data_IF_940426592906
#
_entry.id   IF_940426592906
#
_cell.length_a   1.000
_cell.length_b   1.000
_cell.length_c   1.000
_cell.angle_alpha   90.00
_cell.angle_beta   90.00
_cell.angle_gamma   90.00
#
_symmetry.space_group_name_H-M   'P 1'
#
loop_
_entity.id
_entity.type
_entity.pdbx_description
1 polymer ?
#
# COMPACT_ATOMS: atom_id res chain seq x y z
N UNK A 1 10.62 -10.60 5.49
CA UNK A 1 10.54 -9.26 6.14
C UNK A 1 10.75 -7.94 4.83
N UNK A 2 9.42 -7.44 4.67
CA UNK A 2 9.70 -6.51 4.05
C UNK A 2 10.52 -5.02 4.19
N UNK A 3 11.74 -5.31 3.66
CA UNK A 3 13.05 -4.47 3.81
C UNK A 3 12.12 -3.06 3.14
N UNK A 4 11.29 -2.17 4.25
CA UNK A 4 11.27 -1.01 4.01
C UNK A 4 10.98 0.12 4.87
N UNK A 5 11.23 0.96 4.44
CA UNK A 5 11.51 2.63 5.28
C UNK A 5 9.96 2.46 5.90
N UNK A 6 9.75 2.88 7.12
CA UNK A 6 8.71 3.21 7.80
C UNK A 6 7.76 4.50 7.20
N UNK A 7 8.63 5.36 6.73
CA UNK A 7 8.00 6.63 5.52
C UNK A 7 7.61 6.28 4.61
N UNK A 8 8.23 5.38 3.79
CA UNK A 8 7.29 4.81 2.72
C UNK A 8 6.11 4.31 2.63
N UNK A 9 5.80 3.30 4.00
CA UNK A 9 4.71 2.55 4.52
C UNK A 9 3.58 3.50 4.62
N UNK A 10 4.18 4.71 5.93
CA UNK A 10 3.30 5.66 5.93
C UNK A 10 2.49 6.15 4.95
N UNK A 11 3.01 6.51 3.69
CA UNK A 11 3.01 7.26 2.74
C UNK A 11 1.79 6.61 1.91
N UNK A 12 2.50 5.30 1.98
CA UNK A 12 1.16 4.38 0.84
C UNK A 12 -0.05 4.09 1.47
N UNK A 13 -0.05 3.86 2.81
CA UNK A 13 -0.82 3.65 3.72
C UNK A 13 -1.75 5.11 3.44
N UNK A 14 -1.37 6.25 3.73
CA UNK A 14 -1.84 7.63 3.09
C UNK A 14 -2.72 7.75 1.84
N UNK A 15 -2.07 7.16 0.85
CA UNK A 15 -2.63 7.15 -0.29
C UNK A 15 -4.06 6.20 -0.42
N UNK A 16 -3.51 4.77 0.05
CA UNK A 16 -4.57 3.79 0.71
C UNK A 16 -5.75 4.33 1.04
N UNK A 17 -5.90 5.15 2.13
CA UNK A 17 -7.02 5.77 3.05
C UNK A 17 -7.89 6.89 2.00
N UNK A 18 -7.26 7.73 1.40
CA UNK A 18 -7.48 8.84 0.80
C UNK A 18 -8.65 7.98 -0.15
N UNK A 19 -7.81 7.03 -1.25
CA UNK A 19 -8.71 6.79 -2.27
C UNK A 19 -10.01 5.79 -1.77
N UNK A 20 -9.60 4.97 -0.99
CA UNK A 20 -10.48 4.34 0.01
C UNK A 20 -11.99 4.85 0.42
N UNK A 21 -12.02 6.22 0.73
CA UNK A 21 -12.49 6.85 1.46
C UNK A 21 -13.12 7.66 0.23
N UNK A 22 -12.84 7.89 -0.98
CA UNK A 22 -13.27 8.45 -2.26
C UNK A 22 -14.40 7.16 -2.48
N UNK A 23 -15.63 7.87 -2.82
CA UNK A 23 -16.49 6.48 -3.56
C UNK A 23 -16.28 5.96 -4.64
N UNK A 24 -15.76 6.96 -5.60
CA UNK A 24 -15.57 6.64 -7.07
C UNK A 24 -13.92 5.65 -7.10
N UNK A 25 -13.18 5.67 -6.15
CA UNK A 25 -12.33 5.40 -6.25
C UNK A 25 -11.61 3.87 -5.86
N UNK A 26 -12.45 3.41 -4.57
CA UNK A 26 -12.48 2.57 -3.53
C UNK A 26 -12.44 1.23 -4.46
N UNK A 27 -13.13 1.33 -5.52
CA UNK A 27 -13.33 0.14 -5.84
C UNK A 27 -11.83 -0.23 -7.18
N UNK A 28 -11.56 1.05 -7.79
CA UNK A 28 -10.59 0.84 -8.79
C UNK A 28 -9.50 0.24 -8.61
N UNK A 29 -8.91 -0.38 -8.99
CA UNK A 29 -7.48 -0.89 -9.14
C UNK A 29 -6.30 0.26 -8.93
N UNK A 30 -5.44 -0.42 -8.04
CA UNK A 30 -4.24 0.68 -7.26
C UNK A 30 -3.20 0.56 -8.71
N UNK A 31 -2.66 2.37 -8.74
CA UNK A 31 -2.27 2.67 -9.68
C UNK A 31 -1.27 3.93 -9.46
N UNK A 32 0.17 3.62 -9.11
CA UNK A 32 1.14 4.42 -8.69
C UNK A 32 2.05 4.45 -9.61
N UNK A 33 2.37 5.89 -10.19
CA UNK A 33 3.17 6.07 -11.65
C UNK A 33 4.90 6.44 -10.92
N UNK A 34 5.89 5.17 -11.23
CA UNK A 34 7.15 5.68 -10.63
C UNK A 34 7.70 6.30 -11.26
N UNK A 35 7.23 7.69 -11.54
CA UNK A 35 8.28 8.78 -12.45
C UNK A 35 9.14 9.32 -11.84
N UNK A 36 9.32 9.20 -10.28
CA UNK A 36 10.11 10.13 -9.66
C UNK A 36 10.62 8.51 -8.47
N UNK A 37 12.33 8.86 -8.11
CA UNK A 37 12.61 8.07 -7.11
C UNK A 37 11.73 7.90 -5.51
N UNK A 38 11.04 8.56 -4.92
CA UNK A 38 9.85 8.45 -4.10
C UNK A 38 8.65 7.83 -4.77
N UNK A 39 8.07 7.78 -5.89
CA UNK A 39 7.27 7.05 -6.00
C UNK A 39 7.80 5.78 -7.02
N UNK A 40 9.49 5.38 -7.21
CA UNK A 40 9.29 4.04 -7.06
C UNK A 40 9.61 3.20 -6.13
N UNK A 41 10.12 3.97 -5.11
CA UNK A 41 9.75 3.04 -3.57
C UNK A 41 8.28 2.77 -2.68
N UNK A 42 7.27 4.08 -3.64
CA UNK A 42 6.01 3.11 -2.91
C UNK A 42 5.58 1.83 -4.14
N UNK A 43 6.16 2.40 -5.04
CA UNK A 43 5.35 1.38 -6.36
C UNK A 43 6.16 -0.04 -5.97
N UNK A 44 7.32 -0.46 -5.54
CA UNK A 44 8.26 -0.67 -5.04
C UNK A 44 7.75 -1.77 -3.77
N UNK A 45 7.37 -1.04 -3.08
CA UNK A 45 6.41 -1.80 -1.93
C UNK A 45 5.02 -2.14 -2.09
N UNK A 46 4.33 -1.82 -3.28
CA UNK A 46 2.64 -1.86 -3.26
C UNK A 46 3.10 -3.49 -3.82
N UNK A 47 4.44 -3.53 -5.00
CA UNK A 47 4.64 -4.97 -5.71
C UNK A 47 4.69 -6.24 -4.37
N UNK A 48 5.85 -6.22 -3.40
CA UNK A 48 5.88 -6.49 -2.69
C UNK A 48 4.64 -6.96 -1.63
N UNK A 49 3.75 -6.23 -1.46
CA UNK A 49 2.17 -6.72 -0.98
C UNK A 49 1.63 -7.36 -1.55
N UNK A 50 1.66 -7.30 -3.36
CA UNK A 50 0.85 -7.57 -3.85
C UNK A 50 1.37 -9.31 -3.83
N UNK A 51 2.78 -9.60 -4.55
CA UNK A 51 3.05 -10.27 -4.13
C UNK A 51 3.02 -11.55 -2.60
N UNK A 52 3.13 -10.95 -1.76
CA UNK A 52 2.62 -11.53 -0.49
C UNK A 52 1.60 -11.78 0.07
N UNK A 53 0.43 -11.02 -0.77
CA UNK A 53 -1.01 -10.72 0.06
C UNK A 53 -1.87 -11.00 -1.02
N UNK A 54 -1.78 -10.94 -1.91
CA UNK A 54 -2.48 -10.82 -3.25
C UNK A 54 -2.29 -11.70 -4.55
N UNK A 55 -1.25 -12.89 -4.54
CA UNK A 55 -0.42 -13.58 -5.21
C UNK A 55 -0.13 -12.97 -6.70
N UNK A 56 0.55 -11.62 -6.53
CA UNK A 56 0.53 -10.43 -7.33
C UNK A 56 -0.49 -10.33 -8.68
N UNK A 57 -1.89 -10.34 -8.03
CA UNK A 57 -2.40 -9.61 -9.08
C UNK A 57 -2.86 -8.53 -8.48
N UNK A 58 -3.60 -7.30 -9.48
CA UNK A 58 -3.57 -6.39 -8.84
C UNK A 58 -4.37 -5.95 -7.92
N UNK A 59 -4.58 -4.82 -7.17
CA UNK A 59 -5.50 -4.95 -5.87
C UNK A 59 -6.20 -4.09 -6.21
N UNK A 60 -7.49 -3.46 -5.74
CA UNK A 60 -8.68 -2.65 -5.21
C UNK A 60 -7.49 -1.97 -4.10
N UNK A 61 -8.19 -0.21 -4.40
CA UNK A 61 -7.77 0.88 -3.17
C UNK A 61 -8.60 0.21 -1.74
N UNK A 62 -9.66 -0.20 -1.79
CA UNK A 62 -9.87 -0.90 -0.67
C UNK A 62 -9.15 -2.24 0.29
N UNK A 63 -9.02 -2.66 -0.88
CA UNK A 63 -8.21 -4.41 -0.45
C UNK A 63 -6.53 -3.61 0.10
N UNK A 64 -5.78 -3.21 -0.43
CA UNK A 64 -4.83 -1.99 0.14
C UNK A 64 -4.98 -1.93 1.46
N UNK A 65 -5.86 -0.23 1.22
CA UNK A 65 -6.13 0.04 2.50
C UNK A 65 -5.87 -1.03 3.72
N UNK A 66 -7.15 -2.43 3.56
CA UNK A 66 -7.20 -2.94 4.91
C UNK A 66 -5.93 -4.04 5.44
N UNK A 67 -5.31 -4.13 4.20
CA UNK A 67 -4.01 -4.86 4.56
C UNK A 67 -2.90 -4.06 5.50
N UNK A 68 -2.81 -2.70 4.37
CA UNK A 68 -1.93 -2.07 5.05
C UNK A 68 -2.47 -1.54 6.67
N UNK A 69 -3.50 -1.47 7.11
CA UNK A 69 -4.14 -1.30 8.25
C UNK A 69 -3.32 -2.52 9.61
N UNK A 70 -3.61 -3.68 8.90
CA UNK A 70 -3.53 -4.98 10.19
C UNK A 70 -1.80 -4.91 9.81
N UNK A 71 -0.83 -4.39 8.87
CA UNK A 71 0.52 -4.26 9.24
C UNK A 71 0.91 -3.40 10.08
N UNK A 72 0.17 -2.41 9.60
CA UNK A 72 0.42 -1.19 10.42
C UNK A 72 0.56 -1.45 11.92
N UNK A 73 -1.07 -1.94 12.40
CA UNK A 73 -1.19 -2.41 13.54
C UNK A 73 -0.11 -4.02 14.20
N UNK A 74 0.31 -4.51 13.52
CA UNK A 74 1.25 -5.49 13.79
C UNK A 74 2.40 -4.83 14.41
N UNK A 75 2.98 -4.05 13.14
CA UNK A 75 4.33 -3.19 13.88
C UNK A 75 4.06 -2.13 15.37
N UNK A 76 3.00 -1.63 15.21
CA UNK A 76 2.95 -1.07 16.22
C UNK A 76 3.08 -1.97 17.93
N UNK A 77 2.53 -3.58 17.39
CA UNK A 77 2.38 -4.16 19.01
C UNK A 77 4.56 -4.50 19.02
N UNK A 78 5.22 -4.85 18.09
CA UNK A 78 6.28 -5.04 17.68
C UNK A 78 7.78 -4.02 18.02
N UNK A 79 7.09 -2.68 18.43
CA UNK A 79 7.72 -1.17 18.84
C UNK A 79 7.77 -1.25 20.32
#
# INVERSE_FOLDING_TARGET
MIKTNFVTLKKLYGLARNNNFNVNHKELSVKISGRTKHNHELSQLYLDICNKYNHSKQMKWKDLYKILGELIQGLAIEL
#
